data_IF_338067423695
#
_entry.id   IF_338067423695
#
_cell.length_a   1.000
_cell.length_b   1.000
_cell.length_c   1.000
_cell.angle_alpha   90.00
_cell.angle_beta   90.00
_cell.angle_gamma   90.00
#
_symmetry.space_group_name_H-M   'P 1'
#
loop_
_entity.id
_entity.type
_entity.pdbx_description
1 polymer ?
#
# COMPACT_ATOMS: atom_id res chain seq x y z
N UNK A 1 23.01 -37.43 18.59
CA UNK A 1 23.81 -37.08 17.90
C UNK A 1 23.72 -35.61 17.55
N UNK A 2 24.21 -34.23 18.48
CA UNK A 2 24.01 -33.18 18.17
C UNK A 2 25.13 -32.90 17.37
N UNK A 3 25.13 -32.27 16.35
CA UNK A 3 26.39 -31.96 15.29
C UNK A 3 26.25 -30.33 15.51
N UNK A 4 27.63 -29.87 15.83
CA UNK A 4 28.52 -28.49 16.12
C UNK A 4 28.36 -27.75 14.79
N UNK A 5 27.73 -26.44 14.97
CA UNK A 5 28.12 -25.50 14.33
C UNK A 5 29.88 -24.96 13.95
N UNK A 6 30.45 -24.36 13.45
CA UNK A 6 31.65 -23.92 13.43
C UNK A 6 31.39 -22.12 13.50
N UNK A 7 31.94 -21.90 14.83
CA UNK A 7 31.95 -20.54 15.02
C UNK A 7 32.88 -19.36 14.58
N UNK A 8 32.31 -18.16 13.24
CA UNK A 8 33.22 -17.65 12.79
C UNK A 8 33.89 -16.52 13.37
N UNK A 9 35.04 -16.24 13.06
CA UNK A 9 35.74 -15.07 14.35
C UNK A 9 35.40 -13.78 13.79
N UNK A 10 36.17 -12.86 14.73
CA UNK A 10 35.27 -11.76 14.85
C UNK A 10 36.36 -10.56 14.14
N UNK A 11 35.88 -9.49 13.11
CA UNK A 11 35.93 -9.30 12.20
C UNK A 11 36.61 -7.44 13.29
N UNK A 12 37.82 -7.27 12.83
CA UNK A 12 38.26 -6.31 13.47
C UNK A 12 37.98 -4.65 12.70
N UNK A 13 37.80 -3.95 13.30
CA UNK A 13 37.52 -2.34 13.84
C UNK A 13 38.47 -1.81 12.48
N UNK A 14 38.16 -1.36 11.70
CA UNK A 14 39.07 -0.32 10.44
C UNK A 14 38.97 0.72 11.01
N UNK A 15 39.73 1.73 10.89
CA UNK A 15 40.22 3.07 10.97
C UNK A 15 39.34 4.13 10.82
N UNK A 16 39.14 4.91 11.35
CA UNK A 16 38.58 6.20 11.23
C UNK A 16 39.44 7.21 9.96
N UNK A 17 39.12 7.21 9.12
CA UNK A 17 39.92 8.61 8.28
C UNK A 17 38.80 9.34 8.12
N UNK A 18 39.27 10.90 8.93
CA UNK A 18 38.31 12.38 8.94
C UNK A 18 38.38 12.80 7.13
N UNK A 19 37.05 12.70 6.83
CA UNK A 19 37.15 13.77 5.57
C UNK A 19 36.25 14.65 6.20
N UNK A 20 37.21 16.24 6.44
CA UNK A 20 36.66 17.32 6.56
C UNK A 20 35.49 17.70 5.22
N UNK A 21 34.25 17.92 5.46
CA UNK A 21 33.25 18.50 4.07
C UNK A 21 33.34 20.07 4.28
N UNK A 22 33.85 20.91 3.24
CA UNK A 22 34.13 22.24 3.24
C UNK A 22 32.69 22.50 3.16
N UNK A 23 32.03 24.15 3.86
CA UNK A 23 31.03 24.43 3.54
C UNK A 23 31.45 25.16 2.71
N UNK A 24 30.89 25.73 1.77
CA UNK A 24 30.43 27.17 0.50
C UNK A 24 30.21 26.36 -0.47
N UNK A 25 29.11 26.78 -1.57
CA UNK A 25 28.67 27.69 -2.48
C UNK A 25 27.81 27.25 -2.67
N UNK A 26 26.21 27.95 -2.30
CA UNK A 26 25.12 28.70 -3.12
C UNK A 26 25.51 28.89 -4.58
N UNK A 27 25.40 27.95 -5.45
CA UNK A 27 24.76 28.46 -6.54
C UNK A 27 23.43 28.00 -7.10
N UNK A 28 23.03 29.08 -7.71
CA UNK A 28 21.88 28.74 -8.53
C UNK A 28 21.63 27.71 -9.88
N UNK A 29 20.48 26.37 -8.91
CA UNK A 29 20.53 25.95 -10.01
C UNK A 29 19.15 26.69 -10.97
N UNK A 30 19.17 26.84 -12.15
CA UNK A 30 18.39 26.94 -13.00
C UNK A 30 17.45 26.56 -12.99
N UNK A 31 16.01 27.11 -12.92
CA UNK A 31 14.52 26.39 -12.78
C UNK A 31 14.44 25.46 -14.23
N UNK A 32 15.05 24.17 -14.98
CA UNK A 32 14.10 24.14 -15.78
C UNK A 32 12.62 23.16 -15.40
N UNK A 33 11.76 23.60 -15.71
CA UNK A 33 10.72 23.38 -15.96
C UNK A 33 10.96 21.56 -15.77
N UNK A 34 10.73 21.05 -14.92
CA UNK A 34 9.97 19.65 -14.48
C UNK A 34 8.37 19.57 -14.12
N UNK A 35 7.85 19.46 -16.10
CA UNK A 35 6.70 19.68 -15.54
C UNK A 35 6.04 18.27 -14.45
N UNK A 36 5.61 18.57 -13.77
CA UNK A 36 4.75 17.54 -12.94
C UNK A 36 3.46 17.08 -14.20
N UNK A 37 4.66 15.43 -13.78
CA UNK A 37 3.03 14.76 -14.57
C UNK A 37 2.34 13.94 -13.69
N UNK A 38 1.37 15.03 -14.06
CA UNK A 38 0.16 14.32 -13.35
C UNK A 38 -0.69 13.35 -14.06
N UNK A 39 -0.99 12.03 -13.06
CA UNK A 39 -1.06 11.01 -13.60
C UNK A 39 -1.90 10.72 -14.68
N UNK A 40 -1.67 10.25 -16.15
CA UNK A 40 -2.62 10.43 -17.08
C UNK A 40 -3.90 9.60 -16.78
N UNK A 41 -5.24 9.94 -16.80
CA UNK A 41 -6.29 8.76 -16.19
C UNK A 41 -5.88 7.65 -17.12
N UNK A 42 -5.97 6.25 -16.35
CA UNK A 42 -6.44 5.37 -16.60
C UNK A 42 -7.21 5.57 -17.82
N UNK A 43 -6.91 3.83 -18.75
CA UNK A 43 -7.90 3.54 -20.06
C UNK A 43 -9.41 3.44 -19.41
N UNK A 44 -9.92 3.54 -19.92
CA UNK A 44 -11.83 2.09 -19.92
C UNK A 44 -11.46 1.08 -19.73
N UNK A 45 -10.55 0.28 -20.72
CA UNK A 45 -10.38 -1.13 -20.70
C UNK A 45 -9.06 -1.54 -19.93
N UNK A 46 -8.42 -0.77 -19.67
CA UNK A 46 -7.27 -1.21 -18.31
C UNK A 46 -8.34 -0.94 -17.08
N UNK A 47 -9.38 -0.31 -16.93
CA UNK A 47 -10.41 -0.36 -15.58
C UNK A 47 -10.96 -1.68 -15.63
N UNK A 48 -11.79 -1.98 -16.94
CA UNK A 48 -12.32 -3.18 -16.96
C UNK A 48 -11.78 -3.97 -16.32
N UNK A 49 -10.38 -4.23 -16.99
CA UNK A 49 -9.52 -5.23 -16.89
C UNK A 49 -8.86 -5.45 -15.20
N UNK A 50 -8.92 -4.40 -15.05
CA UNK A 50 -8.23 -4.48 -13.42
C UNK A 50 -9.62 -5.04 -12.68
N UNK A 51 -10.81 -4.42 -12.76
CA UNK A 51 -12.70 -5.24 -12.36
C UNK A 51 -12.70 -6.15 -12.65
N UNK A 52 -12.12 -6.71 -13.55
CA UNK A 52 -12.30 -8.33 -14.22
C UNK A 52 -11.39 -9.27 -13.09
N UNK A 53 -10.09 -8.76 -12.69
CA UNK A 53 -9.08 -9.27 -12.55
C UNK A 53 -9.48 -9.29 -10.78
N UNK A 54 -9.92 -8.27 -10.13
CA UNK A 54 -10.87 -8.41 -8.83
C UNK A 54 -11.52 -9.20 -8.29
N UNK A 55 -12.67 -9.09 -9.37
CA UNK A 55 -13.51 -10.40 -9.36
C UNK A 55 -13.08 -11.96 -9.64
N UNK A 56 -12.32 -12.32 -10.39
CA UNK A 56 -11.46 -13.45 -10.64
C UNK A 56 -10.41 -13.80 -9.03
N UNK A 57 -10.07 -12.52 -8.62
CA UNK A 57 -9.21 -13.15 -7.09
C UNK A 57 -9.61 -13.41 -6.34
N UNK A 58 -11.28 -13.16 -5.97
CA UNK A 58 -12.42 -13.06 -4.74
C UNK A 58 -12.80 -14.58 -4.99
N UNK A 59 -12.02 -15.48 -6.02
CA UNK A 59 -12.57 -17.16 -5.57
C UNK A 59 -11.84 -17.48 -5.17
N UNK A 60 -10.63 -17.35 -4.72
CA UNK A 60 -9.60 -17.56 -3.98
C UNK A 60 -10.06 -17.51 -2.93
N UNK A 61 -10.41 -16.66 -2.26
CA UNK A 61 -10.69 -16.07 -0.77
C UNK A 61 -10.95 -17.59 -0.06
N UNK A 62 -10.20 -17.75 1.41
CA UNK A 62 -10.33 -18.20 2.25
C UNK A 62 -11.04 -17.27 3.40
N UNK A 63 -12.30 -17.75 3.37
CA UNK A 63 -13.90 -16.55 4.27
C UNK A 63 -14.48 -18.22 4.87
N UNK A 64 -13.97 -18.86 5.56
CA UNK A 64 -15.00 -19.87 6.03
C UNK A 64 -16.07 -19.45 7.15
N UNK A 65 -15.78 -18.37 7.33
CA UNK A 65 -16.10 -18.09 9.16
C UNK A 65 -17.52 -16.40 8.48
N UNK A 66 -17.15 -15.57 7.90
CA UNK A 66 -18.26 -14.82 7.35
C UNK A 66 -18.69 -15.21 6.12
N UNK A 67 -18.39 -16.47 5.35
CA UNK A 67 -18.55 -16.34 3.56
C UNK A 67 -18.53 -15.09 3.13
N UNK A 68 -17.76 -14.12 3.13
CA UNK A 68 -17.97 -12.75 2.51
C UNK A 68 -16.67 -13.15 1.66
N UNK A 69 -17.14 -12.94 0.60
CA UNK A 69 -15.68 -13.39 -0.38
C UNK A 69 -15.09 -11.67 -1.21
N UNK A 70 -14.26 -11.28 -0.61
CA UNK A 70 -13.87 -10.02 -1.19
C UNK A 70 -12.35 -10.27 -1.99
N UNK A 71 -12.13 -9.74 -3.45
CA UNK A 71 -10.81 -9.66 -4.30
C UNK A 71 -10.41 -8.35 -4.68
N UNK A 72 -9.31 -8.10 -4.55
CA UNK A 72 -8.62 -6.90 -5.06
C UNK A 72 -7.34 -7.32 -6.34
N UNK A 73 -7.66 -6.09 -7.10
CA UNK A 73 -5.99 -6.18 -8.28
C UNK A 73 -5.80 -4.71 -8.11
N UNK A 74 -3.97 -4.35 -7.98
CA UNK A 74 -3.22 -3.30 -7.63
C UNK A 74 -2.39 -3.11 -8.88
N UNK A 75 -2.64 -2.02 -9.41
CA UNK A 75 -1.71 -1.97 -10.63
C UNK A 75 -0.90 -0.72 -10.61
N UNK A 76 0.38 -1.44 -10.76
CA UNK A 76 1.71 -0.80 -10.51
C UNK A 76 2.17 0.47 -11.70
N UNK A 77 3.02 1.29 -11.16
CA UNK A 77 3.36 2.25 -12.27
C UNK A 77 4.03 1.55 -13.63
N UNK A 78 4.75 0.25 -13.00
CA UNK A 78 5.36 -0.17 -14.19
C UNK A 78 4.14 -1.33 -14.76
N UNK A 79 2.78 -0.94 -14.55
CA UNK A 79 2.58 -1.87 -15.36
C UNK A 79 2.17 -3.05 -15.07
N UNK A 80 1.99 -3.55 -13.89
CA UNK A 80 1.60 -4.88 -13.23
C UNK A 80 1.24 -5.08 -12.15
N UNK A 81 0.41 -6.17 -12.62
CA UNK A 81 -1.06 -6.40 -11.68
C UNK A 81 -1.50 -7.24 -10.58
N UNK A 82 -0.99 -7.18 -9.38
CA UNK A 82 -0.88 -8.33 -8.43
C UNK A 82 -2.44 -8.02 -7.83
N UNK A 83 -2.65 -9.31 -7.73
CA UNK A 83 -4.53 -10.04 -7.29
C UNK A 83 -4.19 -10.08 -5.70
N UNK A 84 -5.39 -10.40 -4.67
CA UNK A 84 -4.92 -10.88 -3.33
C UNK A 84 -6.83 -11.30 -3.36
N UNK A 85 -7.11 -11.96 -2.16
CA UNK A 85 -8.23 -11.70 -1.61
C UNK A 85 -8.23 -11.92 -0.25
N UNK A 86 -9.44 -11.78 0.66
CA UNK A 86 -9.49 -12.14 1.83
C UNK A 86 -9.19 -13.43 2.49
N UNK A 87 -8.69 -13.51 3.48
CA UNK A 87 -8.00 -14.75 3.88
C UNK A 87 -8.35 -14.40 5.71
N UNK A 88 -9.09 -15.15 5.94
CA UNK A 88 -10.00 -15.09 7.10
C UNK A 88 -9.11 -16.33 8.50
N UNK A 89 -9.01 -16.05 10.00
CA UNK A 89 -8.30 -17.12 10.68
C UNK A 89 -9.35 -16.90 11.70
N UNK A 90 -9.17 -18.30 12.75
CA UNK A 90 -9.96 -18.56 13.48
C UNK A 90 -10.00 -17.51 14.50
N UNK A 91 -8.43 -16.83 15.07
CA UNK A 91 -8.42 -15.71 15.43
C UNK A 91 -8.48 -14.47 15.05
N UNK A 92 -9.97 -13.73 14.70
CA UNK A 92 -10.49 -12.63 13.50
C UNK A 92 -9.52 -11.29 13.68
N UNK A 93 -8.61 -10.95 14.70
CA UNK A 93 -7.78 -10.25 14.49
C UNK A 93 -6.23 -10.47 13.29
N UNK A 94 -5.99 -11.75 13.52
CA UNK A 94 -5.46 -12.21 12.54
C UNK A 94 -5.47 -12.36 10.86
N UNK A 95 -7.18 -12.39 10.53
CA UNK A 95 -7.45 -12.06 8.99
C UNK A 95 -6.74 -11.25 8.15
N UNK A 96 -6.64 -11.13 6.78
CA UNK A 96 -6.10 -9.89 6.42
C UNK A 96 -6.89 -9.39 5.09
N UNK A 97 -7.22 -8.62 4.42
CA UNK A 97 -8.31 -8.06 3.28
C UNK A 97 -7.71 -8.24 2.13
N UNK A 98 -8.82 -8.72 1.16
CA UNK A 98 -7.78 -8.59 -0.01
C UNK A 98 -6.98 -7.35 -0.37
N UNK A 99 -7.05 -6.32 -0.54
CA UNK A 99 -6.60 -5.09 -0.92
C UNK A 99 -4.68 -5.29 0.10
N UNK A 100 -5.04 -5.57 1.32
CA UNK A 100 -3.95 -5.61 1.80
C UNK A 100 -2.95 -6.97 1.75
N UNK A 101 -3.61 -7.78 1.42
CA UNK A 101 -2.99 -9.10 0.35
C UNK A 101 -2.20 -8.79 -0.88
N UNK A 102 -2.84 -7.91 -2.14
CA UNK A 102 -2.52 -7.39 -2.60
C UNK A 102 -1.50 -6.66 -2.84
N UNK A 103 -1.61 -5.55 -2.00
CA UNK A 103 -0.41 -4.82 -1.77
C UNK A 103 0.87 -5.63 -0.91
N UNK A 104 0.80 -5.79 0.26
CA UNK A 104 2.13 -6.82 0.58
C UNK A 104 2.53 -7.60 -0.38
N UNK A 105 1.85 -8.49 -1.36
CA UNK A 105 2.31 -9.35 -2.56
C UNK A 105 3.39 -8.48 -3.37
N UNK A 106 2.58 -6.97 -3.79
CA UNK A 106 3.63 -6.20 -4.85
C UNK A 106 4.53 -5.75 -3.85
N UNK A 107 4.64 -5.19 -2.74
CA UNK A 107 5.79 -4.84 -2.16
C UNK A 107 6.28 -6.07 -1.95
N UNK A 108 6.74 -6.99 -0.96
CA UNK A 108 7.06 -8.33 -1.65
C UNK A 108 8.48 -8.60 -2.44
N UNK A 109 7.71 -8.04 -3.99
CA UNK A 109 8.10 -8.68 -5.49
C UNK A 109 8.64 -7.19 -5.71
N UNK A 110 8.65 -5.91 -4.63
CA UNK A 110 9.49 -4.51 -5.11
C UNK A 110 9.11 -3.57 -5.73
N UNK A 111 7.71 -3.88 -5.79
CA UNK A 111 6.79 -2.95 -5.98
C UNK A 111 6.06 -1.94 -5.07
N UNK A 112 6.66 -0.36 -4.97
CA UNK A 112 6.20 0.00 -3.62
C UNK A 112 5.21 1.74 -4.74
N UNK A 113 5.08 1.17 -5.67
CA UNK A 113 4.77 2.45 -6.32
C UNK A 113 3.20 2.24 -7.11
N UNK A 114 2.02 3.03 -6.79
CA UNK A 114 0.91 2.20 -7.64
C UNK A 114 0.06 3.31 -8.44
N UNK A 115 -0.79 2.68 -9.58
CA UNK A 115 -1.62 3.77 -10.07
C UNK A 115 -3.24 3.63 -9.82
N UNK A 116 -3.71 2.51 -9.50
CA UNK A 116 -4.81 2.26 -9.23
C UNK A 116 -4.88 0.79 -8.50
N UNK A 117 -6.78 0.10 -7.73
CA UNK A 117 -6.55 -0.89 -7.35
C UNK A 117 -8.19 -1.19 -7.48
N UNK A 118 -8.26 -2.10 -8.03
CA UNK A 118 -9.81 -2.66 -8.18
C UNK A 118 -10.33 -3.51 -6.93
N UNK A 119 -11.39 -3.36 -6.26
CA UNK A 119 -12.08 -3.90 -5.49
C UNK A 119 -12.91 -4.79 -5.32
N UNK A 120 -13.55 -5.79 -5.65
CA UNK A 120 -14.95 -6.10 -6.19
C UNK A 120 -15.26 -7.43 -4.64
N UNK A 121 -16.85 -7.31 -4.14
CA UNK A 121 -17.35 -8.62 -3.19
C UNK A 121 -18.11 -9.23 -4.49
N UNK A 122 -19.19 -9.56 -3.34
CA UNK A 122 -20.55 -10.73 -3.94
C UNK A 122 -21.91 -9.84 -4.07
N UNK A 123 -21.34 -8.46 -3.20
CA UNK A 123 -22.26 -7.17 -2.79
C UNK A 123 -23.13 -6.65 -4.36
N UNK A 124 -24.44 -6.99 -4.30
CA UNK A 124 -24.79 -5.87 -5.59
C UNK A 124 -25.32 -4.82 -4.99
N UNK A 125 -26.23 -5.08 -4.15
CA UNK A 125 -26.94 -3.07 -3.66
C UNK A 125 -25.65 -2.36 -3.31
N UNK A 126 -25.04 -2.62 -2.97
CA UNK A 126 -24.03 -0.88 -2.98
C UNK A 126 -22.45 -1.71 -3.66
N UNK A 127 -21.58 -0.46 -3.60
CA UNK A 127 -20.51 -0.65 -3.83
C UNK A 127 -19.27 -1.55 -2.83
N UNK A 128 -18.85 -2.09 -2.94
CA UNK A 128 -17.68 -2.48 -1.69
C UNK A 128 -16.47 -1.37 -1.55
N UNK A 129 -16.33 -0.80 -0.05
CA UNK A 129 -15.91 0.06 -0.09
C UNK A 129 -14.48 -0.35 1.32
N UNK A 130 -13.51 -0.42 1.01
CA UNK A 130 -12.04 -0.19 1.92
C UNK A 130 -12.17 -0.37 2.86
N UNK A 131 -12.32 -1.16 4.29
CA UNK A 131 -12.22 -1.06 5.73
C UNK A 131 -10.87 -0.04 6.19
N UNK A 132 -11.33 0.79 7.32
CA UNK A 132 -10.22 1.93 7.92
C UNK A 132 -9.16 1.10 7.34
N UNK A 133 -8.54 -0.32 8.54
CA UNK A 133 -7.33 -0.46 8.37
C UNK A 133 -6.64 -0.49 6.69
N UNK A 134 -7.46 -1.10 5.69
CA UNK A 134 -7.08 -0.92 4.19
C UNK A 134 -6.34 0.65 3.50
N UNK A 135 -7.52 1.51 3.77
CA UNK A 135 -7.37 3.24 3.28
C UNK A 135 -5.79 3.33 4.15
N UNK A 136 -5.58 3.33 5.46
CA UNK A 136 -4.11 3.38 6.17
C UNK A 136 -3.40 2.98 5.40
N UNK A 137 -3.35 1.77 5.22
CA UNK A 137 -2.19 0.83 4.53
C UNK A 137 -2.07 0.97 3.16
N UNK A 138 -3.01 1.62 2.38
CA UNK A 138 -3.08 2.32 1.06
C UNK A 138 -2.41 3.64 1.41
N UNK A 139 -2.41 4.32 2.36
CA UNK A 139 -1.70 5.41 2.69
C UNK A 139 -0.71 5.64 2.41
N UNK A 140 -0.02 4.79 2.79
CA UNK A 140 1.54 4.25 3.61
C UNK A 140 2.48 4.70 1.86
N UNK A 141 1.61 4.21 1.06
CA UNK A 141 2.34 4.15 -0.50
C UNK A 141 1.84 5.63 -1.38
N UNK A 142 1.17 6.11 -0.43
CA UNK A 142 0.97 7.29 -1.32
C UNK A 142 -0.90 7.64 -1.00
N UNK A 143 -1.27 9.23 -1.26
CA UNK A 143 -3.09 9.19 -0.78
C UNK A 143 -3.15 9.63 -2.45
N UNK A 144 -2.71 9.88 -3.63
CA UNK A 144 -2.89 10.17 -5.18
C UNK A 144 -2.71 9.58 -5.84
N UNK A 145 -3.70 8.50 -5.63
CA UNK A 145 -3.78 6.92 -6.81
C UNK A 145 -5.04 6.65 -6.62
N UNK A 146 -5.73 5.57 -7.46
CA UNK A 146 -6.93 5.34 -7.96
C UNK A 146 -7.64 4.42 -7.20
N UNK A 147 -8.70 4.36 -6.53
CA UNK A 147 -9.68 2.97 -6.02
C UNK A 147 -10.92 3.04 -6.82
N UNK A 148 -10.95 1.84 -7.08
CA UNK A 148 -11.78 0.98 -7.97
C UNK A 148 -12.70 0.39 -7.43
N UNK A 149 -14.21 0.91 -6.71
CA UNK A 149 -15.05 0.43 -5.50
C UNK A 149 -16.15 -0.45 -6.92
N UNK A 150 -15.88 -1.82 -6.92
CA UNK A 150 -17.06 -2.50 -8.08
C UNK A 150 -18.01 -3.12 -7.06
N UNK A 151 -19.05 -2.99 -8.25
CA UNK A 151 -20.34 -4.35 -7.78
C UNK A 151 -20.09 -5.26 -8.97
N UNK A 152 -21.08 -6.49 -8.71
CA UNK A 152 -20.80 -7.67 -9.56
C UNK A 152 -21.10 -7.33 -10.68
N UNK A 153 -21.90 -6.48 -11.24
CA UNK A 153 -22.44 -6.27 -12.38
C UNK A 153 -21.13 -5.26 -13.37
N UNK A 154 -20.02 -5.48 -12.82
CA UNK A 154 -18.84 -4.45 -13.32
C UNK A 154 -19.11 -2.97 -13.11
N UNK A 155 -19.91 -2.52 -12.90
CA UNK A 155 -19.80 -1.13 -12.79
C UNK A 155 -19.30 -0.92 -11.44
N UNK A 156 -18.81 0.38 -11.57
CA UNK A 156 -17.50 0.94 -10.55
C UNK A 156 -17.83 2.44 -9.68
N UNK A 157 -17.25 2.73 -8.91
CA UNK A 157 -17.23 3.98 -8.08
C UNK A 157 -15.69 4.20 -8.21
N UNK A 158 -15.64 5.14 -8.37
CA UNK A 158 -14.14 5.74 -8.57
C UNK A 158 -13.90 6.55 -7.65
N UNK A 159 -12.66 6.94 -6.94
CA UNK A 159 -12.09 7.79 -5.62
C UNK A 159 -10.56 7.41 -5.26
N UNK A 160 -9.98 8.42 -5.12
CA UNK A 160 -8.79 8.06 -4.79
C UNK A 160 -8.57 7.72 -3.22
N UNK A 161 -7.02 7.68 -2.74
CA UNK A 161 -7.06 7.16 -1.24
C UNK A 161 -7.34 8.37 -0.35
N UNK A 162 -7.00 9.64 -0.75
CA UNK A 162 -7.11 11.29 -0.10
C UNK A 162 -8.75 11.30 0.00
N UNK A 163 -9.57 11.09 -0.72
CA UNK A 163 -11.13 10.76 -0.73
C UNK A 163 -11.57 9.96 0.11
N UNK A 164 -11.12 8.41 0.45
CA UNK A 164 -11.53 7.68 1.21
C UNK A 164 -10.63 7.91 2.89
N UNK A 165 -10.07 8.53 2.98
CA UNK A 165 -9.32 8.87 4.15
C UNK A 165 -8.38 10.31 4.00
N UNK A 166 -9.64 11.08 4.19
CA UNK A 166 -9.33 12.30 4.72
C UNK A 166 -8.57 13.11 5.66
N UNK A 167 -7.80 13.49 5.95
CA UNK A 167 -6.82 14.08 6.83
C UNK A 167 -6.29 12.87 7.78
N UNK A 168 -5.67 12.07 7.19
CA UNK A 168 -4.78 10.76 7.68
C UNK A 168 -3.60 10.91 8.04
N UNK A 169 -3.39 10.20 9.37
CA UNK A 169 -2.27 9.54 9.95
C UNK A 169 -1.43 9.36 9.12
N UNK A 170 -0.42 9.75 8.77
CA UNK A 170 1.05 9.06 8.11
C UNK A 170 2.50 9.09 8.52
N UNK A 171 3.38 9.26 7.81
CA UNK A 171 4.86 9.26 8.26
C UNK A 171 5.25 10.82 8.84
N UNK A 172 4.81 11.73 8.12
CA UNK A 172 4.53 13.25 8.63
C UNK A 172 4.55 13.29 9.65
N UNK A 173 3.63 12.66 10.17
CA UNK A 173 3.18 12.89 11.76
C UNK A 173 3.80 12.21 12.80
N UNK A 174 5.32 11.42 12.51
CA UNK A 174 5.44 10.93 13.60
C UNK A 174 7.37 12.13 13.69
N UNK A 175 7.21 13.05 12.70
CA UNK A 175 8.29 14.22 13.02
C UNK A 175 8.03 15.49 13.00
N UNK A 176 6.87 15.31 13.75
CA UNK A 176 5.67 16.49 14.31
C UNK A 176 6.35 16.88 15.90
N UNK A 177 6.31 18.28 16.08
CA UNK A 177 6.87 18.65 17.28
C UNK A 177 5.77 18.19 18.10
N UNK A 178 6.65 17.27 19.64
CA UNK A 178 6.05 16.78 20.45
C UNK A 178 5.94 17.62 22.03
N UNK A 179 5.20 17.67 22.56
CA UNK A 179 5.33 17.93 23.69
C UNK A 179 5.30 17.30 24.67
N UNK A 180 6.79 17.01 25.47
CA UNK A 180 7.29 16.45 26.35
C UNK A 180 6.61 16.60 27.78
N UNK A 181 6.27 17.76 27.98
CA UNK A 181 5.73 18.95 29.32
C UNK A 181 4.36 18.23 29.83
N UNK A 182 3.70 17.17 29.29
CA UNK A 182 2.12 17.20 29.84
C UNK A 182 2.24 16.13 30.46
N UNK A 183 2.06 16.78 32.28
CA UNK A 183 1.85 15.44 33.20
C UNK A 183 0.53 14.48 33.41
N UNK A 184 1.37 13.70 32.96
CA UNK A 184 -0.48 12.38 32.86
C UNK A 184 -0.47 11.94 34.46
N UNK A 185 -1.60 12.91 34.31
CA UNK A 185 -2.44 12.61 35.39
C UNK A 185 -3.44 11.61 35.87
N UNK A 186 -3.02 10.33 35.08
CA UNK A 186 -3.40 9.13 34.50
C UNK A 186 -2.32 7.83 35.01
#
# INVERSE_FOLDING_TARGET
LARTVPSLPPLSPHSHSKLSCNRHSLTQYSSTNIKEQGSQPLSQETVKELIKQSQEAKKHAYCRYSKFRVGAALLTNENRVFTGCNVENACYNLGICAERTAIAKAVSEGYITFKAIAIASDVSEKFITPCGGCRQFMREFGSDWDVYLSKPDGSCLKMTVDELLPVSFGPEDLYMEKVFDIDNKY
#
